data_IF_894876351237
#
_entry.id   IF_894876351237
#
_cell.length_a   1.000
_cell.length_b   1.000
_cell.length_c   1.000
_cell.angle_alpha   90.00
_cell.angle_beta   90.00
_cell.angle_gamma   90.00
#
_symmetry.space_group_name_H-M   'P 1'
#
loop_
_entity.id
_entity.type
_entity.pdbx_description
1 polymer ?
#
# COMPACT_ATOMS: atom_id res chain seq x y z
N UNK A 1 19.59 -6.91 -7.73
CA UNK A 1 19.37 -7.37 -6.36
C UNK A 1 18.58 -6.52 -5.13
N UNK A 2 18.84 -5.23 -5.71
CA UNK A 2 18.34 -4.26 -4.48
C UNK A 2 16.75 -4.19 -4.40
N UNK A 3 15.93 -5.05 -5.56
CA UNK A 3 14.30 -4.77 -5.72
C UNK A 3 13.74 -5.27 -4.35
N UNK A 4 14.26 -6.41 -3.53
CA UNK A 4 13.80 -7.62 -2.68
C UNK A 4 14.51 -6.55 -1.43
N UNK A 5 15.22 -6.03 -1.38
CA UNK A 5 15.63 -5.78 0.48
C UNK A 5 14.60 -5.06 1.19
N UNK A 6 14.05 -4.06 0.15
CA UNK A 6 13.01 -3.56 1.02
C UNK A 6 11.87 -4.28 1.62
N UNK A 7 11.23 -5.46 0.84
CA UNK A 7 10.49 -6.68 0.96
C UNK A 7 10.89 -7.47 1.79
N UNK A 8 12.37 -7.58 2.35
CA UNK A 8 13.09 -8.37 3.36
C UNK A 8 12.42 -7.57 4.28
N UNK A 9 12.99 -6.46 4.17
CA UNK A 9 13.03 -5.20 5.59
C UNK A 9 11.58 -5.34 6.25
N UNK A 10 10.33 -5.15 5.62
CA UNK A 10 9.27 -5.05 5.78
C UNK A 10 8.60 -6.69 6.11
N UNK A 11 8.93 -7.55 6.00
CA UNK A 11 8.25 -8.40 5.48
C UNK A 11 7.04 -9.14 4.79
N UNK A 12 7.14 -8.00 3.91
CA UNK A 12 5.68 -8.08 2.99
C UNK A 12 6.32 -7.22 1.50
N UNK A 13 5.79 -8.20 0.60
CA UNK A 13 5.67 -7.63 -0.79
C UNK A 13 5.15 -6.73 -1.27
N UNK A 14 3.87 -7.08 -0.87
CA UNK A 14 2.48 -5.94 -1.09
C UNK A 14 2.67 -4.33 0.00
N UNK A 15 3.44 -4.71 0.99
CA UNK A 15 3.30 -3.39 1.77
C UNK A 15 4.19 -2.48 0.91
N UNK A 16 5.87 -2.81 0.46
CA UNK A 16 6.50 -1.81 -0.27
C UNK A 16 6.09 -1.68 -1.85
N UNK A 17 5.00 -2.80 -2.05
CA UNK A 17 4.46 -2.52 -3.83
C UNK A 17 3.25 -0.86 -3.26
N UNK A 18 2.44 -1.16 -2.41
CA UNK A 18 1.31 0.07 -1.86
C UNK A 18 2.42 0.75 -1.81
N UNK A 19 3.32 0.83 -0.82
CA UNK A 19 4.21 2.18 -0.40
C UNK A 19 4.28 2.83 -1.61
N UNK A 20 5.38 2.27 -2.42
CA UNK A 20 5.99 2.60 -3.44
C UNK A 20 4.99 3.20 -4.72
N UNK A 21 4.01 2.43 -4.72
CA UNK A 21 2.69 3.17 -5.69
C UNK A 21 2.09 4.54 -5.21
N UNK A 22 1.33 4.52 -3.67
CA UNK A 22 0.90 6.06 -2.93
C UNK A 22 2.31 7.12 -3.31
N UNK A 23 3.38 6.84 -2.93
CA UNK A 23 4.40 7.70 -3.10
C UNK A 23 4.36 8.40 -4.36
N UNK A 24 4.29 7.56 -5.47
CA UNK A 24 4.77 7.97 -6.83
C UNK A 24 3.30 8.75 -7.43
N UNK A 25 2.19 8.32 -7.21
CA UNK A 25 0.87 8.83 -7.09
C UNK A 25 0.89 9.98 -6.54
N UNK A 26 1.06 10.47 -5.14
CA UNK A 26 1.02 11.53 -4.25
C UNK A 26 0.48 12.57 -5.12
N UNK A 27 -0.77 13.65 -4.98
CA UNK A 27 -1.71 13.53 -4.00
C UNK A 27 -2.87 12.62 -4.22
N UNK A 28 -3.04 12.21 -5.24
CA UNK A 28 -4.11 11.01 -5.31
C UNK A 28 -4.50 10.12 -4.66
N UNK A 29 -5.77 10.49 -4.11
CA UNK A 29 -6.77 9.46 -3.71
C UNK A 29 -7.35 7.81 -4.28
N UNK A 30 -7.40 6.98 -3.68
CA UNK A 30 -7.25 5.78 -4.51
C UNK A 30 -8.17 4.92 -3.31
N UNK A 31 -9.31 4.12 -4.21
CA UNK A 31 -10.13 2.95 -3.17
C UNK A 31 -9.18 1.67 -3.24
N UNK A 32 -10.12 0.91 -2.25
CA UNK A 32 -9.42 -0.28 -1.79
C UNK A 32 -9.25 -1.27 -2.89
N UNK A 33 -10.65 -1.28 -4.04
CA UNK A 33 -10.85 -2.40 -5.14
C UNK A 33 -10.10 -1.73 -6.28
N UNK A 34 -9.45 -0.35 -6.57
CA UNK A 34 -8.79 0.05 -7.60
C UNK A 34 -7.28 -0.24 -6.94
N UNK A 35 -6.52 -0.07 -5.92
CA UNK A 35 -5.39 -0.45 -5.52
C UNK A 35 -5.20 -2.19 -5.47
N UNK A 36 -5.96 -2.89 -5.07
CA UNK A 36 -6.13 -4.32 -5.36
C UNK A 36 -5.89 -4.43 -7.26
N UNK A 37 -6.32 -4.00 -7.83
CA UNK A 37 -6.86 -4.16 -9.65
C UNK A 37 -5.33 -3.72 -10.01
N UNK A 38 -4.87 -2.54 -9.15
CA UNK A 38 -3.53 -1.87 -10.01
C UNK A 38 -2.34 -1.95 -9.23
N UNK A 39 -2.14 -2.83 -8.08
CA UNK A 39 -1.19 -3.71 -7.39
C UNK A 39 -1.38 -5.09 -8.09
N UNK A 40 -2.34 -6.26 -8.45
CA UNK A 40 -2.29 -7.37 -8.91
C UNK A 40 -2.30 -8.21 -7.44
N UNK A 41 -2.50 -7.51 -6.35
CA UNK A 41 -2.73 -7.98 -5.14
C UNK A 41 -4.55 -8.31 -4.61
N UNK A 42 -4.68 -9.33 -3.43
CA UNK A 42 -6.22 -9.50 -3.39
C UNK A 42 -6.74 -8.57 -2.48
N UNK A 43 -7.82 -7.88 -2.71
CA UNK A 43 -8.45 -7.12 -1.57
C UNK A 43 -7.95 -7.22 0.29
N UNK A 44 -8.24 -8.11 0.65
CA UNK A 44 -7.74 -8.26 1.98
C UNK A 44 -6.45 -8.21 2.55
N UNK A 45 -5.45 -8.74 1.44
CA UNK A 45 -4.27 -7.76 1.64
C UNK A 45 -4.26 -6.65 1.84
N UNK A 46 -4.35 -6.10 0.45
CA UNK A 46 -4.45 -4.79 0.53
C UNK A 46 -5.22 -4.11 1.73
N UNK A 47 -6.15 -4.23 2.20
CA UNK A 47 -6.93 -3.60 3.24
C UNK A 47 -6.10 -3.73 4.46
N UNK A 48 -5.57 -4.69 4.91
CA UNK A 48 -4.25 -4.89 5.61
C UNK A 48 -3.44 -3.57 5.81
N UNK A 49 -3.07 -3.81 4.45
CA UNK A 49 -1.69 -2.85 4.89
C UNK A 49 -2.15 -1.37 4.81
N UNK A 50 -3.20 -1.34 4.17
CA UNK A 50 -3.60 0.37 4.49
C UNK A 50 -4.56 0.61 5.67
N UNK A 51 -4.72 -0.63 6.45
CA UNK A 51 -5.09 -0.51 7.98
C UNK A 51 -3.68 -0.10 8.71
N UNK A 52 -2.64 -0.72 7.97
CA UNK A 52 -1.38 -0.69 9.02
C UNK A 52 -0.51 0.72 8.87
N UNK A 53 -0.83 0.87 7.75
CA UNK A 53 -0.22 2.18 7.64
C UNK A 53 -0.98 3.71 7.87
N UNK A 54 -2.14 3.50 7.80
CA UNK A 54 -3.16 4.44 8.96
C UNK A 54 -2.91 3.97 10.23
N UNK A 55 -2.81 3.09 10.55
CA UNK A 55 -2.04 2.81 12.67
C UNK A 55 -0.78 3.75 12.97
N UNK A 56 0.07 3.85 11.84
CA UNK A 56 1.33 4.54 11.76
C UNK A 56 1.22 6.10 11.65
N UNK A 57 -0.47 6.72 11.39
CA UNK A 57 -0.21 7.67 10.90
C UNK A 57 0.33 8.19 9.05
N UNK A 58 0.61 7.23 8.55
CA UNK A 58 1.44 7.58 7.30
C UNK A 58 -0.18 8.07 6.08
N UNK A 59 -1.24 6.84 6.14
CA UNK A 59 -2.47 7.20 5.39
C UNK A 59 -3.29 7.92 6.55
N UNK A 60 -4.12 9.00 5.67
CA UNK A 60 -5.48 9.45 6.34
C UNK A 60 -6.74 8.97 5.57
N UNK A 61 -7.41 8.31 6.04
CA UNK A 61 -8.54 7.99 5.41
C UNK A 61 -9.58 8.84 4.81
N UNK A 62 -9.92 9.59 3.63
CA UNK A 62 -10.43 10.71 3.12
C UNK A 62 -12.19 10.20 3.55
N UNK A 63 -12.40 11.33 4.11
CA UNK A 63 -14.02 10.81 4.59
C UNK A 63 -14.45 11.52 2.84
N UNK A 64 -15.20 10.70 2.39
CA UNK A 64 -16.08 11.25 0.97
C UNK A 64 -17.20 11.20 1.64
#
# INVERSE_FOLDING_TARGET
MSKRILETLFNSRARVRLLRFLYRNHPRSFSVKELAERLQEDRPTIKKEIDRFTQIGLLVKSKK
#
